data_IF_209601975814
#
_entry.id   IF_209601975814
#
_cell.length_a   1.000
_cell.length_b   1.000
_cell.length_c   1.000
_cell.angle_alpha   90.00
_cell.angle_beta   90.00
_cell.angle_gamma   90.00
#
_symmetry.space_group_name_H-M   'P 1'
#
loop_
_entity.id
_entity.type
_entity.pdbx_description
1 polymer ?
#
# COMPACT_ATOMS: atom_id res chain seq x y z
N UNK A 1 -1.64 -18.50 -17.59
CA UNK A 1 -2.59 -18.01 -16.83
C UNK A 1 -2.51 -16.84 -16.56
N UNK A 2 -2.99 -15.23 -16.43
CA UNK A 2 -2.64 -13.94 -15.83
C UNK A 2 -3.47 -14.30 -14.32
N UNK A 3 -3.44 -14.19 -13.34
CA UNK A 3 -3.39 -13.87 -12.10
C UNK A 3 -3.49 -11.93 -12.13
N UNK A 4 -4.53 -11.90 -11.10
CA UNK A 4 -4.72 -10.10 -10.40
C UNK A 4 -5.43 -10.19 -9.60
N UNK A 5 -4.50 -9.18 -8.51
CA UNK A 5 -4.51 -9.60 -7.09
C UNK A 5 -4.86 -8.07 -7.32
N UNK A 6 -6.21 -7.58 -6.71
CA UNK A 6 -6.85 -6.13 -6.33
C UNK A 6 -7.00 -5.62 -4.71
N UNK A 7 -6.13 -4.91 -4.32
CA UNK A 7 -5.98 -4.58 -2.83
C UNK A 7 -7.00 -3.28 -2.79
N UNK A 8 -8.31 -3.22 -2.69
CA UNK A 8 -9.04 -2.16 -1.90
C UNK A 8 -8.36 -1.06 -0.86
N UNK A 9 -8.60 0.24 -1.13
CA UNK A 9 -8.09 1.22 -0.16
C UNK A 9 -9.63 1.60 0.27
N UNK A 10 -10.98 1.20 -0.02
CA UNK A 10 -11.94 1.33 0.80
C UNK A 10 -12.22 1.59 1.86
N UNK A 11 -12.82 2.52 2.47
CA UNK A 11 -12.41 2.59 4.28
C UNK A 11 -11.66 3.57 4.80
N UNK A 12 -10.20 3.85 3.90
CA UNK A 12 -9.33 4.97 4.42
C UNK A 12 -9.87 6.37 4.00
N UNK A 13 -9.79 7.37 4.66
CA UNK A 13 -10.03 8.80 4.19
C UNK A 13 -9.18 8.76 3.33
N UNK A 14 -9.22 9.77 2.61
CA UNK A 14 -8.81 10.46 1.02
C UNK A 14 -7.13 11.20 1.77
N UNK A 15 -7.04 11.66 2.98
CA UNK A 15 -5.57 12.21 3.14
C UNK A 15 -4.57 10.94 3.29
N UNK A 16 -5.21 9.50 3.73
CA UNK A 16 -4.54 8.42 4.12
C UNK A 16 -4.33 7.95 2.70
N UNK A 17 -5.11 7.86 1.83
CA UNK A 17 -4.98 7.25 0.21
C UNK A 17 -4.46 8.31 -0.57
N UNK A 18 -4.26 9.36 0.00
CA UNK A 18 -2.95 10.15 -0.79
C UNK A 18 -1.73 10.21 -0.25
N UNK A 19 -1.83 9.82 0.85
CA UNK A 19 -0.41 9.75 1.54
C UNK A 19 0.17 8.43 0.84
N UNK A 20 -0.67 7.22 1.06
CA UNK A 20 -0.02 6.00 0.88
C UNK A 20 0.13 5.83 -0.69
N UNK A 21 -0.54 6.61 -1.69
CA UNK A 21 0.10 7.19 -3.19
C UNK A 21 1.24 7.15 -2.95
N UNK A 22 2.04 8.58 -2.71
CA UNK A 22 2.82 8.85 -2.61
C UNK A 22 3.92 8.80 -1.67
N UNK A 23 3.73 7.89 -0.78
CA UNK A 23 4.97 7.08 -0.35
C UNK A 23 4.94 5.49 -1.21
N UNK A 24 4.16 4.70 -1.33
CA UNK A 24 4.35 3.84 -2.23
C UNK A 24 5.22 3.67 -3.46
N UNK A 25 6.23 3.61 -3.28
CA UNK A 25 7.24 4.41 -4.57
C UNK A 25 6.90 2.36 -5.00
N UNK A 26 6.67 2.50 -6.42
CA UNK A 26 6.42 1.12 -7.40
C UNK A 26 8.06 1.00 -7.32
N UNK A 27 8.70 0.03 -6.96
CA UNK A 27 10.13 -0.16 -7.07
C UNK A 27 10.18 -0.53 -9.30
N UNK A 28 11.26 -0.39 -9.37
CA UNK A 28 11.73 -0.80 -11.17
C UNK A 28 10.93 -2.40 -11.44
N UNK A 29 11.18 -3.27 -10.52
CA UNK A 29 11.17 -4.32 -11.08
C UNK A 29 9.64 -4.52 -11.05
N UNK A 30 8.84 -3.89 -10.46
CA UNK A 30 7.59 -4.37 -10.31
C UNK A 30 6.62 -3.31 -11.17
N UNK A 31 6.91 -2.77 -11.93
CA UNK A 31 6.38 -1.52 -12.96
C UNK A 31 5.65 -2.13 -13.80
N UNK A 32 5.70 -3.52 -14.53
CA UNK A 32 5.21 -4.01 -15.52
C UNK A 32 3.78 -4.48 -14.84
N UNK A 33 4.23 -4.79 -13.33
CA UNK A 33 2.76 -5.52 -13.09
C UNK A 33 2.23 -5.07 -11.84
N UNK A 34 2.06 -3.46 -11.39
CA UNK A 34 1.69 -2.92 -10.52
C UNK A 34 0.94 -1.46 -11.08
N UNK A 35 -0.03 -1.55 -10.70
CA UNK A 35 -0.81 -0.37 -11.05
C UNK A 35 -1.61 0.44 -10.19
N UNK A 36 -1.37 1.85 -10.01
CA UNK A 36 -2.00 2.33 -8.50
C UNK A 36 -3.11 3.27 -8.77
N UNK A 37 -4.49 2.95 -8.39
CA UNK A 37 -4.95 4.13 -8.81
C UNK A 37 -6.03 4.76 -7.58
N UNK A 38 -6.58 5.91 -7.38
CA UNK A 38 -7.19 6.48 -6.31
C UNK A 38 -7.78 5.33 -4.93
N UNK A 39 -8.60 4.11 -5.26
CA UNK A 39 -9.26 3.34 -4.21
C UNK A 39 -8.49 2.05 -4.43
N UNK A 40 -7.43 1.84 -5.29
CA UNK A 40 -7.41 -0.14 -5.61
C UNK A 40 -5.65 0.37 -6.00
N UNK A 41 -4.72 -1.28 -5.27
CA UNK A 41 -3.48 -1.16 -6.01
C UNK A 41 -4.11 -2.20 -6.94
N UNK A 42 -3.32 -2.70 -7.94
CA UNK A 42 -4.05 -3.88 -8.70
C UNK A 42 -2.23 -4.53 -8.93
N UNK A 43 -2.45 -5.78 -9.04
CA UNK A 43 -0.87 -6.51 -9.32
C UNK A 43 -1.26 -7.51 -10.39
N UNK A 44 -0.70 -7.48 -11.47
CA UNK A 44 -1.37 -8.75 -12.45
C UNK A 44 0.27 -9.18 -13.04
N UNK A 45 0.21 -11.29 -12.87
CA UNK A 45 1.51 -11.29 -13.13
C UNK A 45 0.88 -12.63 -13.29
N UNK A 46 1.96 -13.24 -14.94
CA UNK A 46 1.66 -14.65 -15.30
C UNK A 46 2.06 -15.56 -14.24
N UNK A 47 2.87 -15.33 -13.03
CA UNK A 47 3.40 -16.46 -12.40
C UNK A 47 2.95 -15.88 -11.08
N UNK A 48 1.38 -17.20 -10.29
CA UNK A 48 1.18 -16.96 -8.69
C UNK A 48 2.24 -16.54 -7.95
N UNK A 49 3.82 -17.00 -7.47
CA UNK A 49 4.66 -17.12 -6.88
C UNK A 49 5.05 -15.41 -6.98
N UNK A 50 5.33 -15.01 -8.23
CA UNK A 50 5.75 -13.35 -7.94
C UNK A 50 4.43 -12.44 -7.75
N UNK A 51 3.08 -12.83 -8.29
CA UNK A 51 2.01 -12.11 -7.84
C UNK A 51 1.87 -12.27 -6.30
N UNK A 52 1.77 -13.31 -5.25
CA UNK A 52 2.57 -13.42 -3.85
C UNK A 52 3.20 -12.56 -3.33
N UNK A 53 4.37 -12.43 -4.25
CA UNK A 53 5.99 -11.47 -3.10
C UNK A 53 5.66 -10.69 -3.59
N UNK A 54 4.70 -9.68 -4.47
CA UNK A 54 4.98 -8.20 -4.91
C UNK A 54 3.03 -8.18 -3.90
N UNK A 55 2.32 -8.43 -3.72
CA UNK A 55 1.43 -8.48 -2.73
C UNK A 55 1.52 -8.66 -1.18
N UNK A 56 2.88 -9.55 -0.80
CA UNK A 56 3.31 -9.30 0.14
C UNK A 56 3.79 -7.97 0.85
N UNK A 57 4.77 -8.04 -0.50
CA UNK A 57 5.38 -6.87 -0.02
C UNK A 57 5.03 -5.10 -0.17
N UNK A 58 3.57 -5.16 -0.58
CA UNK A 58 2.76 -4.14 -0.41
C UNK A 58 1.83 -3.97 0.47
N UNK A 59 1.45 -5.02 0.95
CA UNK A 59 0.74 -5.22 2.31
C UNK A 59 1.63 -4.73 3.20
N UNK A 60 2.83 -5.23 3.09
CA UNK A 60 3.64 -4.92 4.55
C UNK A 60 4.10 -3.19 4.07
N UNK A 61 4.45 -2.71 3.13
CA UNK A 61 4.32 -1.30 3.16
C UNK A 61 3.18 -0.66 3.32
N UNK A 62 2.01 -1.06 3.10
CA UNK A 62 0.91 -0.40 3.64
C UNK A 62 0.61 -0.43 5.07
N UNK A 63 0.94 -1.71 5.82
CA UNK A 63 0.65 -1.68 7.42
C UNK A 63 1.85 -0.98 8.18
N UNK A 64 3.07 -0.75 7.54
CA UNK A 64 3.96 0.26 8.26
C UNK A 64 3.97 1.50 8.13
N UNK A 65 3.28 2.43 6.69
CA UNK A 65 2.77 3.18 6.62
C UNK A 65 1.84 3.95 7.65
N UNK A 66 1.01 2.74 7.74
CA UNK A 66 -0.23 3.04 8.91
C UNK A 66 0.46 2.86 10.10
N UNK A 67 0.94 2.16 10.47
CA UNK A 67 1.50 2.04 12.03
C UNK A 67 2.22 3.04 12.13
N UNK A 68 3.35 3.67 11.64
CA UNK A 68 3.88 5.02 11.98
C UNK A 68 2.85 5.79 12.11
N UNK A 69 1.75 6.11 11.36
CA UNK A 69 0.86 6.96 11.83
C UNK A 69 0.17 7.07 13.08
N UNK A 70 -0.48 5.60 13.14
CA UNK A 70 -1.05 5.53 14.66
C UNK A 70 0.15 5.77 15.57
N UNK A 71 1.73 5.63 15.76
CA UNK A 71 2.36 5.93 16.50
C UNK A 71 2.52 7.62 16.64
N UNK A 72 2.51 8.28 15.93
CA UNK A 72 2.88 9.76 15.70
C UNK A 72 1.56 10.26 16.14
N UNK A 73 0.20 9.97 16.14
CA UNK A 73 -0.65 10.09 16.63
C UNK A 73 -0.66 9.99 18.60
N UNK A 74 -0.08 8.84 18.24
CA UNK A 74 -0.57 8.60 19.87
C UNK A 74 0.98 9.35 20.65
N UNK A 75 2.10 9.89 20.16
CA UNK A 75 2.86 10.25 21.04
C UNK A 75 2.62 11.63 20.82
N UNK A 76 1.97 12.06 19.64
CA UNK A 76 1.96 13.79 19.31
C UNK A 76 0.92 13.98 20.64
N UNK A 77 -0.51 13.15 20.98
CA UNK A 77 -1.08 13.83 22.08
C UNK A 77 -0.26 13.81 23.47
N UNK A 78 0.60 13.29 23.82
CA UNK A 78 1.15 13.83 25.03
C UNK A 78 1.97 14.94 25.88
N UNK A 79 1.96 15.88 24.32
CA UNK A 79 3.27 17.21 24.54
C UNK A 79 1.99 18.16 24.67
N UNK A 80 0.76 17.81 24.98
CA UNK A 80 -0.31 18.74 24.81
C UNK A 80 -1.00 18.90 26.31
N UNK A 81 -0.03 19.29 27.58
CA UNK A 81 -0.09 19.53 29.14
C UNK A 81 0.94 20.28 29.77
#
# INVERSE_FOLDING_TARGET
MMTTINISLDGFDENIKDLLRKVLLIEDNDKPYVSISSDTISISCDAISRCRAIMNSYIFWIYTVLSTLNEVNKNGGKNTS
#
